data_IF_823068427970
#
_entry.id   IF_823068427970
#
_cell.length_a   1.000
_cell.length_b   1.000
_cell.length_c   1.000
_cell.angle_alpha   90.00
_cell.angle_beta   90.00
_cell.angle_gamma   90.00
#
_symmetry.space_group_name_H-M   'P 1'
#
loop_
_entity.id
_entity.type
_entity.pdbx_description
1 polymer ?
#
# COMPACT_ATOMS: atom_id res chain seq x y z
N UNK A 1 8.34 8.35 1.63
CA UNK A 1 9.29 6.90 0.92
C UNK A 1 7.62 5.91 0.34
N UNK A 2 7.14 5.42 -0.67
CA UNK A 2 6.14 4.57 -1.01
C UNK A 2 6.50 3.66 -0.96
N UNK A 3 5.43 2.11 -0.51
CA UNK A 3 5.37 0.76 -0.22
C UNK A 3 6.41 0.45 -1.69
N UNK A 4 6.03 0.82 -2.95
CA UNK A 4 6.55 0.14 -4.48
C UNK A 4 8.07 0.36 -4.42
N UNK A 5 8.06 1.49 -3.70
CA UNK A 5 9.63 1.92 -4.01
C UNK A 5 10.82 0.92 -2.33
N UNK A 6 10.40 0.64 -1.80
CA UNK A 6 10.65 -0.38 -0.94
C UNK A 6 10.43 -1.78 -1.47
N UNK A 7 9.34 -2.34 -1.87
CA UNK A 7 9.64 -3.61 -2.52
C UNK A 7 10.28 -3.63 -3.58
N UNK A 8 10.90 -2.91 -4.56
CA UNK A 8 11.96 -3.22 -4.96
C UNK A 8 13.29 -3.45 -4.61
N UNK A 9 13.87 -3.74 -3.44
CA UNK A 9 14.79 -3.91 -2.92
C UNK A 9 14.72 -4.63 -2.02
N UNK A 10 13.34 -5.60 -1.75
CA UNK A 10 13.09 -6.27 -0.93
C UNK A 10 12.90 -7.75 -1.29
N UNK A 11 13.51 -8.61 -1.28
CA UNK A 11 13.12 -10.09 -1.96
C UNK A 11 12.38 -10.85 -1.00
N UNK A 12 12.03 -10.87 0.14
CA UNK A 12 11.95 -11.60 1.35
C UNK A 12 10.52 -11.51 1.43
N UNK A 13 10.09 -12.41 2.18
CA UNK A 13 8.52 -12.09 3.15
C UNK A 13 8.78 -10.59 3.61
N UNK A 14 7.39 -9.92 3.31
CA UNK A 14 7.05 -8.85 4.05
C UNK A 14 5.61 -8.99 4.63
N UNK A 15 5.80 -7.90 6.02
CA UNK A 15 4.72 -8.08 6.78
C UNK A 15 4.25 -6.48 6.87
N UNK A 16 3.09 -6.18 6.29
CA UNK A 16 2.54 -4.81 6.26
C UNK A 16 2.07 -4.71 7.59
N UNK A 17 1.02 -3.48 8.62
CA UNK A 17 1.21 -3.37 9.29
C UNK A 17 0.50 -2.17 8.57
N UNK A 18 -1.09 -2.22 8.76
CA UNK A 18 -1.99 -0.85 8.64
C UNK A 18 -3.08 -0.47 9.89
N UNK A 19 -3.08 0.01 10.50
CA UNK A 19 -4.32 0.66 11.70
C UNK A 19 -3.90 -0.43 12.78
N UNK A 20 -3.12 -1.20 13.04
CA UNK A 20 -2.68 -2.41 14.00
C UNK A 20 -3.29 -3.46 13.51
N UNK A 21 -3.90 -3.40 12.07
CA UNK A 21 -3.80 -5.30 11.69
C UNK A 21 -2.80 -5.32 10.69
N UNK A 22 -2.30 -6.97 10.84
CA UNK A 22 -0.97 -7.23 10.63
C UNK A 22 -1.45 -8.20 9.77
N UNK A 23 -0.86 -7.56 8.02
CA UNK A 23 -1.10 -8.53 6.84
C UNK A 23 0.05 -8.92 6.49
N UNK A 24 0.33 -10.46 6.24
CA UNK A 24 1.57 -11.26 5.93
C UNK A 24 1.49 -11.32 4.19
N UNK A 25 2.59 -11.06 3.41
CA UNK A 25 2.77 -11.03 2.24
C UNK A 25 3.89 -11.76 1.76
N UNK A 26 3.76 -13.21 1.34
CA UNK A 26 4.71 -14.17 0.64
C UNK A 26 5.77 -13.71 -0.50
N UNK A 27 4.68 -13.14 -1.83
CA UNK A 27 5.50 -12.24 -2.12
C UNK A 27 4.64 -10.68 -2.85
N UNK A 28 5.65 -10.23 -3.15
CA UNK A 28 5.26 -8.74 -4.00
C UNK A 28 4.08 -8.72 -5.04
N UNK A 29 3.67 -9.88 -5.27
CA UNK A 29 2.93 -10.15 -6.41
C UNK A 29 1.32 -10.16 -5.56
N UNK A 30 1.30 -10.66 -4.00
CA UNK A 30 0.02 -10.53 -3.45
C UNK A 30 -0.65 -9.42 -2.84
N UNK A 31 0.75 -8.65 -3.06
CA UNK A 31 -0.13 -7.22 -2.44
C UNK A 31 -0.59 -6.55 -3.30
N UNK A 32 -2.01 -5.98 -2.92
CA UNK A 32 -2.93 -5.18 -3.64
C UNK A 32 -1.90 -4.02 -3.84
N UNK A 33 -2.81 -3.55 -5.66
CA UNK A 33 -1.87 -2.58 -5.64
C UNK A 33 -2.41 -0.62 -4.82
N UNK A 34 -3.61 -1.41 -4.31
CA UNK A 34 -4.31 0.34 -3.28
C UNK A 34 -3.26 0.16 -2.42
N UNK A 35 -2.03 -0.94 -1.90
CA UNK A 35 -1.11 -0.50 -0.90
C UNK A 35 0.24 -0.39 -1.17
N UNK A 36 0.17 0.06 -2.92
CA UNK A 36 1.70 0.15 -3.51
C UNK A 36 1.64 1.93 -3.09
N UNK A 37 0.85 2.30 -3.46
CA UNK A 37 0.72 3.96 -2.85
C UNK A 37 0.85 4.10 -1.89
N UNK A 38 0.95 3.32 -0.94
CA UNK A 38 0.77 3.70 0.78
C UNK A 38 1.91 4.27 0.92
N UNK A 39 2.11 5.52 2.08
CA UNK A 39 3.30 5.79 2.32
C UNK A 39 3.55 4.93 3.83
N UNK A 40 5.21 4.64 3.72
CA UNK A 40 5.61 3.93 4.56
C UNK A 40 5.89 4.66 6.10
N UNK A 41 5.54 4.77 6.43
CA UNK A 41 5.60 5.24 8.21
C UNK A 41 7.05 5.02 9.07
N UNK A 42 6.63 3.85 8.90
CA UNK A 42 7.98 3.05 10.22
C UNK A 42 8.34 1.65 9.42
N UNK A 43 9.62 1.51 9.65
CA UNK A 43 10.19 -0.27 9.46
C UNK A 43 10.48 -0.45 10.54
N UNK A 44 10.16 -2.03 10.98
CA UNK A 44 10.52 -2.70 12.15
C UNK A 44 10.98 -4.19 11.58
N UNK A 45 12.51 -4.35 11.94
CA UNK A 45 13.04 -5.35 11.71
C UNK A 45 12.40 -6.59 13.08
N UNK A 46 11.93 -7.74 12.40
CA UNK A 46 11.64 -8.50 13.43
C UNK A 46 12.45 -9.96 13.20
N UNK A 47 12.71 -10.88 14.16
CA UNK A 47 13.90 -12.59 14.13
C UNK A 47 13.20 -12.88 12.45
N UNK A 48 12.27 -13.05 12.23
CA UNK A 48 11.64 -13.86 11.24
C UNK A 48 11.56 -12.99 9.50
N UNK A 49 11.25 -11.62 9.90
CA UNK A 49 11.48 -10.80 8.73
C UNK A 49 11.34 -9.08 8.80
N UNK A 50 10.79 -8.19 7.68
CA UNK A 50 10.16 -7.36 8.07
C UNK A 50 8.54 -6.80 8.37
N UNK A 51 8.54 -5.85 9.11
CA UNK A 51 7.34 -5.57 9.58
C UNK A 51 7.79 -4.03 8.70
N UNK A 52 6.52 -3.31 7.61
CA UNK A 52 6.78 -1.89 7.48
C UNK A 52 5.23 -1.77 8.02
N UNK A 53 4.93 -0.67 8.75
CA UNK A 53 4.07 0.14 9.05
C UNK A 53 3.47 1.22 7.76
N UNK A 54 2.67 0.85 7.13
CA UNK A 54 1.48 2.05 5.86
C UNK A 54 0.97 2.90 6.81
N UNK A 55 1.11 3.71 6.45
CA UNK A 55 0.04 5.17 6.59
C UNK A 55 -1.44 4.88 6.06
N UNK A 56 -2.69 5.25 6.50
CA UNK A 56 -3.73 5.15 6.40
C UNK A 56 -4.07 5.61 4.95
N UNK A 57 -4.69 4.43 4.10
CA UNK A 57 -4.40 5.20 2.70
C UNK A 57 -4.91 6.53 2.58
N UNK A 58 -4.28 7.17 1.86
CA UNK A 58 -5.30 8.75 1.55
C UNK A 58 -6.07 8.50 0.40
N UNK A 59 -7.25 8.46 1.01
CA UNK A 59 -8.45 8.09 -0.18
C UNK A 59 -8.43 9.28 -1.41
N UNK A 60 -7.77 8.84 -2.69
CA UNK A 60 -8.16 9.50 -3.93
C UNK A 60 -9.42 10.09 -3.93
N UNK A 61 -9.89 10.92 -4.18
CA UNK A 61 -11.05 11.06 -4.61
C UNK A 61 -11.58 10.80 -6.14
N UNK A 62 -12.29 9.85 -6.35
CA UNK A 62 -13.38 9.42 -7.76
C UNK A 62 -13.23 10.70 -8.30
N UNK A 63 -13.39 10.81 -9.71
CA UNK A 63 -13.39 11.80 -10.66
C UNK A 63 -15.13 12.35 -10.69
N UNK A 64 -15.91 11.28 -10.09
CA UNK A 64 -17.24 11.60 -9.46
C UNK A 64 -17.58 12.32 -8.24
N UNK A 65 -16.71 12.14 -7.08
CA UNK A 65 -16.65 12.85 -6.30
C UNK A 65 -15.94 13.93 -6.22
N UNK A 66 -15.19 14.71 -7.42
CA UNK A 66 -14.98 15.92 -7.65
C UNK A 66 -15.74 16.23 -8.36
N UNK A 67 -16.85 15.73 -8.73
CA UNK A 67 -18.05 16.43 -9.71
C UNK A 67 -17.67 16.20 -11.17
N UNK A 68 -16.98 15.49 -11.46
CA UNK A 68 -16.50 15.42 -12.77
C UNK A 68 -17.36 14.30 -13.67
N UNK A 69 -18.69 14.79 -14.29
CA UNK A 69 -19.80 13.81 -14.65
C UNK A 69 -19.20 13.76 -16.15
N UNK A 70 -18.85 12.55 -16.72
CA UNK A 70 -18.71 12.33 -18.78
C UNK A 70 -20.10 12.45 -18.78
N UNK A 71 -20.56 13.37 -19.48
CA UNK A 71 -21.76 13.33 -21.01
C UNK A 71 -21.46 12.21 -22.34
N UNK A 72 -21.55 11.53 -22.11
CA UNK A 72 -21.24 10.82 -22.82
C UNK A 72 -22.26 10.80 -24.62
N UNK A 73 -21.90 11.51 -24.99
CA UNK A 73 -23.31 12.27 -26.22
C UNK A 73 -23.50 11.03 -26.91
N UNK A 74 -24.49 10.87 -26.71
CA UNK A 74 -25.43 9.32 -28.38
C UNK A 74 -25.46 10.08 -29.14
#
# INVERSE_FOLDING_TARGET
>A
MRLRDLLTVVENTVTLEISGQQETYSTKASIPHTRMNSEVKRLATIDSGLIIQLGEPRKVPTLEELGYSFEVGM
#
